data_IF_997396619760
#
_entry.id   IF_997396619760
#
_cell.length_a   1.000
_cell.length_b   1.000
_cell.length_c   1.000
_cell.angle_alpha   90.00
_cell.angle_beta   90.00
_cell.angle_gamma   90.00
#
_symmetry.space_group_name_H-M   'P 1'
#
loop_
_entity.id
_entity.type
_entity.pdbx_description
1 polymer ?
#
# COMPACT_ATOMS: atom_id res chain seq x y z
N UNK A 1 27.94 1.27 5.54
CA UNK A 1 27.10 2.08 4.91
C UNK A 1 25.73 1.57 4.68
N UNK A 2 24.44 2.28 4.85
CA UNK A 2 23.44 1.50 3.62
C UNK A 2 23.00 1.96 1.98
N UNK A 3 23.41 1.08 1.70
CA UNK A 3 23.14 1.16 0.09
C UNK A 3 21.71 1.67 -0.41
N UNK A 4 22.03 2.53 -1.32
CA UNK A 4 20.79 3.49 -2.31
C UNK A 4 19.37 2.73 -2.54
N UNK A 5 20.00 1.46 -2.90
CA UNK A 5 18.62 0.15 -2.78
C UNK A 5 18.24 -0.13 -1.57
N UNK A 6 18.86 -0.43 -0.53
CA UNK A 6 18.43 -0.81 0.79
C UNK A 6 17.33 0.28 1.36
N UNK A 7 17.92 1.63 1.31
CA UNK A 7 17.00 3.09 1.47
C UNK A 7 15.98 3.20 0.90
N UNK A 8 15.76 2.72 -0.96
CA UNK A 8 14.31 2.79 -1.44
C UNK A 8 13.60 1.68 -1.25
N UNK A 9 14.10 0.36 -0.55
CA UNK A 9 13.04 -0.76 -0.20
C UNK A 9 12.65 -0.77 1.44
N UNK A 10 13.38 -0.21 2.55
CA UNK A 10 13.10 0.41 3.59
C UNK A 10 12.06 1.47 3.26
N UNK A 11 12.15 2.45 2.68
CA UNK A 11 11.03 3.58 2.62
C UNK A 11 10.06 3.00 2.02
N UNK A 12 9.96 2.17 0.75
CA UNK A 12 8.68 1.31 -0.13
C UNK A 12 7.78 0.12 1.19
N UNK A 13 8.82 -0.31 1.80
CA UNK A 13 7.84 -0.95 3.17
C UNK A 13 7.23 0.23 3.86
N UNK A 14 7.77 1.07 4.66
CA UNK A 14 7.37 2.20 5.33
C UNK A 14 5.99 2.86 5.13
N UNK A 15 6.35 3.02 3.80
CA UNK A 15 5.26 4.11 3.05
C UNK A 15 4.16 3.07 3.26
N UNK A 16 4.14 1.76 2.59
CA UNK A 16 3.19 0.94 2.48
C UNK A 16 2.52 0.51 3.85
N UNK A 17 3.44 0.77 4.78
CA UNK A 17 2.49 -0.28 6.16
C UNK A 17 1.91 0.95 6.29
N UNK A 18 2.44 2.69 6.43
CA UNK A 18 1.40 3.54 6.40
C UNK A 18 0.05 3.73 6.06
N UNK A 19 0.29 3.33 4.75
CA UNK A 19 -1.15 3.61 3.66
C UNK A 19 -2.03 2.23 3.93
N UNK A 20 -1.39 1.19 4.70
CA UNK A 20 -2.41 0.01 5.30
C UNK A 20 -3.01 0.47 6.39
N UNK A 21 -2.34 1.28 7.59
CA UNK A 21 -2.77 1.85 8.81
C UNK A 21 -3.82 2.95 8.57
N UNK A 22 -3.20 3.84 7.18
CA UNK A 22 -4.97 4.73 6.98
C UNK A 22 -5.90 4.39 6.48
N UNK A 23 -5.80 3.43 5.38
CA UNK A 23 -6.94 2.45 4.84
C UNK A 23 -7.90 1.72 6.40
N UNK A 24 -7.00 0.63 7.05
CA UNK A 24 -7.83 0.36 8.10
C UNK A 24 -8.14 1.55 9.42
N UNK A 25 -7.40 2.69 9.82
CA UNK A 25 -8.29 3.49 10.34
C UNK A 25 -9.61 3.97 9.70
N UNK A 26 -9.44 5.03 8.53
CA UNK A 26 -10.53 5.14 7.27
C UNK A 26 -11.98 4.52 7.80
N UNK A 27 -11.56 2.93 7.68
CA UNK A 27 -12.56 1.56 7.21
C UNK A 27 -13.05 1.45 8.43
N UNK A 28 -13.07 1.31 9.78
CA UNK A 28 -12.68 0.97 11.20
C UNK A 28 -13.99 2.36 11.37
N UNK A 29 -13.21 3.67 11.07
CA UNK A 29 -14.20 4.95 11.47
C UNK A 29 -15.59 4.43 10.54
N UNK A 30 -15.33 4.64 9.26
CA UNK A 30 -16.28 4.19 8.53
C UNK A 30 -17.70 3.37 9.38
N UNK A 31 -17.32 2.27 10.10
CA UNK A 31 -18.40 1.28 10.31
C UNK A 31 -18.54 1.71 11.20
N UNK A 32 -17.84 2.69 12.65
CA UNK A 32 -18.11 3.27 13.66
C UNK A 32 -19.38 4.36 13.73
N UNK A 33 -19.19 5.18 12.25
CA UNK A 33 -20.29 5.92 12.26
C UNK A 33 -21.25 5.67 11.57
N UNK A 34 -21.77 4.33 10.67
CA UNK A 34 -22.35 3.87 10.38
C UNK A 34 -22.90 2.95 10.97
N UNK A 35 -22.50 2.41 11.87
CA UNK A 35 -23.29 1.31 13.30
C UNK A 35 -23.39 2.02 14.30
N UNK A 36 -23.54 3.30 14.78
CA UNK A 36 -23.81 4.24 15.48
C UNK A 36 -25.33 4.44 15.60
N UNK A 37 -26.33 4.36 16.84
CA UNK A 37 -27.45 4.54 17.26
C UNK A 37 -27.92 5.87 17.03
N UNK A 38 -27.42 6.88 15.84
CA UNK A 38 -27.60 7.83 15.72
C UNK A 38 -28.77 8.26 14.08
N UNK A 39 -30.11 9.34 15.02
CA UNK A 39 -30.91 9.18 13.60
C UNK A 39 -30.49 10.11 12.47
N UNK A 40 -29.36 10.56 12.39
CA UNK A 40 -29.59 11.13 11.51
C UNK A 40 -28.75 11.05 9.82
N UNK A 41 -29.80 10.39 9.15
CA UNK A 41 -29.32 9.63 7.72
C UNK A 41 -28.12 10.60 7.08
N UNK A 42 -27.71 11.71 6.86
CA UNK A 42 -26.94 11.81 6.70
C UNK A 42 -25.25 11.62 7.33
N UNK A 43 -25.41 11.33 8.50
CA UNK A 43 -24.16 11.21 8.88
C UNK A 43 -23.75 9.58 8.79
N UNK A 44 -24.74 8.78 8.45
CA UNK A 44 -25.12 7.35 8.12
C UNK A 44 -24.16 6.71 6.79
N UNK A 45 -24.61 8.07 5.96
CA UNK A 45 -23.80 8.51 4.29
C UNK A 45 -22.87 8.82 4.28
N UNK A 46 -22.19 9.14 5.14
CA UNK A 46 -20.88 9.89 5.34
C UNK A 46 -20.12 8.73 5.62
N UNK A 47 -20.58 7.46 6.80
CA UNK A 47 -19.95 6.46 7.08
C UNK A 47 -20.01 5.56 6.16
N UNK A 48 -21.07 5.41 5.34
CA UNK A 48 -21.13 4.49 4.26
C UNK A 48 -19.71 4.92 2.92
N UNK A 49 -19.73 6.23 2.71
CA UNK A 49 -18.94 6.85 1.47
C UNK A 49 -17.75 6.60 2.27
N UNK A 50 -17.01 6.52 3.44
CA UNK A 50 -15.84 5.97 3.92
C UNK A 50 -15.35 5.10 3.69
N UNK A 51 -16.60 4.13 4.01
CA UNK A 51 -16.31 2.82 3.70
C UNK A 51 -16.22 2.42 2.26
N UNK A 52 -16.44 2.46 1.84
CA UNK A 52 -16.45 2.84 0.10
C UNK A 52 -15.05 3.08 -0.23
N UNK A 53 -14.57 4.68 0.25
CA UNK A 53 -13.32 5.22 -0.68
C UNK A 53 -12.32 4.23 0.28
N UNK A 54 -12.44 3.69 1.50
CA UNK A 54 -11.42 2.69 2.24
C UNK A 54 -11.23 1.67 1.44
N UNK A 55 -12.23 0.76 0.62
CA UNK A 55 -12.16 -0.18 -0.25
C UNK A 55 -11.43 -0.14 -1.39
N UNK A 56 -12.00 1.06 -1.93
CA UNK A 56 -10.84 1.49 -3.24
C UNK A 56 -9.65 1.58 -2.60
N UNK A 57 -9.21 2.24 -1.97
CA UNK A 57 -7.96 2.38 -1.47
C UNK A 57 -7.35 0.78 -1.01
N UNK A 58 -7.63 0.55 -0.47
CA UNK A 58 -7.21 -1.06 0.00
C UNK A 58 -7.09 -1.84 -1.23
N UNK A 59 -7.99 -1.72 -2.28
CA UNK A 59 -8.07 -2.72 -3.60
C UNK A 59 -6.69 -1.96 -4.48
N UNK A 60 -6.53 -0.92 -4.85
CA UNK A 60 -5.79 0.57 -4.95
C UNK A 60 -3.85 -0.19 -4.68
N UNK A 61 -4.15 -0.22 -3.35
CA UNK A 61 -3.01 -0.74 -2.56
C UNK A 61 -2.19 -2.19 -3.07
N UNK A 62 -3.31 -3.41 -3.09
CA UNK A 62 -3.22 -4.91 -3.29
C UNK A 62 -2.76 -4.76 -4.59
N UNK A 63 -3.60 -4.25 -5.53
CA UNK A 63 -3.05 -4.06 -6.75
C UNK A 63 -2.13 -3.32 -7.55
N UNK A 64 -1.57 -2.25 -6.66
CA UNK A 64 -0.06 -1.70 -6.89
C UNK A 64 1.13 -2.24 -6.27
N UNK A 65 0.75 -3.05 -5.26
CA UNK A 65 1.50 -3.67 -4.81
C UNK A 65 1.96 -5.22 -5.20
N UNK A 66 1.14 -5.48 -5.99
CA UNK A 66 0.78 -6.86 -6.43
C UNK A 66 2.07 -6.90 -7.82
N UNK A 67 1.82 -5.46 -8.66
CA UNK A 67 2.10 -5.18 -10.00
C UNK A 67 3.83 -5.03 -9.79
N UNK A 68 4.03 -4.13 -8.68
CA UNK A 68 5.58 -4.27 -8.16
C UNK A 68 6.34 -5.43 -7.58
N UNK A 69 5.81 -5.84 -6.81
CA UNK A 69 6.03 -7.44 -7.16
C UNK A 69 6.44 -8.13 -8.27
N UNK A 70 5.82 -8.13 -8.96
CA UNK A 70 5.51 -9.01 -10.54
C UNK A 70 6.83 -8.24 -11.08
N UNK A 71 6.65 -6.83 -11.08
CA UNK A 71 8.27 -6.31 -11.95
C UNK A 71 9.39 -6.92 -11.38
N UNK A 72 9.39 -6.66 -9.61
CA UNK A 72 10.68 -7.05 -9.14
C UNK A 72 11.49 -8.30 -9.31
N UNK A 73 10.27 -9.67 -9.05
CA UNK A 73 10.35 -10.58 -9.86
C UNK A 73 10.74 -11.08 -11.26
N UNK A 74 10.45 -10.60 -12.24
CA UNK A 74 10.95 -10.23 -13.48
C UNK A 74 12.65 -9.67 -13.51
N UNK A 75 12.93 -8.46 -13.06
CA UNK A 75 14.10 -8.00 -13.24
C UNK A 75 15.10 -9.00 -12.22
N UNK A 76 14.64 -9.90 -11.17
CA UNK A 76 15.63 -10.59 -10.74
C UNK A 76 15.85 -11.72 -11.60
N UNK A 77 15.02 -12.50 -12.16
CA UNK A 77 15.23 -13.18 -13.19
C UNK A 77 16.14 -13.18 -14.34
N UNK A 78 15.64 -11.75 -14.66
CA UNK A 78 16.94 -11.54 -15.99
C UNK A 78 18.12 -10.54 -15.79
N UNK A 79 18.59 -10.23 -14.21
CA UNK A 79 19.35 -9.47 -13.78
C UNK A 79 20.86 -10.92 -14.26
N UNK A 80 21.73 -10.10 -15.27
CA UNK A 80 22.80 -10.75 -15.26
C UNK A 80 23.84 -9.96 -14.69
N UNK A 81 24.49 -10.75 -13.65
CA UNK A 81 25.98 -9.89 -12.98
C UNK A 81 26.63 -9.05 -13.75
N UNK A 82 27.33 -7.76 -13.92
CA UNK A 82 28.47 -7.07 -14.38
C UNK A 82 29.58 -8.64 -14.97
N UNK A 83 30.05 -8.54 -16.04
CA UNK A 83 31.36 -9.35 -16.13
C UNK A 83 32.41 -9.15 -15.31
N UNK A 84 33.32 -9.92 -15.09
CA UNK A 84 34.45 -9.28 -13.96
C UNK A 84 35.40 -8.20 -14.79
N UNK A 85 35.83 -7.22 -14.06
CA UNK A 85 36.53 -6.43 -14.93
C UNK A 85 38.11 -7.17 -15.47
N UNK A 86 38.16 -6.50 -16.79
CA UNK A 86 39.47 -7.54 -17.25
C UNK A 86 40.90 -7.10 -16.74
N UNK A 87 41.78 -8.54 -15.87
CA UNK A 87 42.44 -8.56 -15.30
C UNK A 87 43.61 -8.08 -16.62
N UNK A 88 44.51 -7.52 -16.69
CA UNK A 88 45.58 -7.38 -16.94
C UNK A 88 47.30 -8.18 -16.43
#
# INVERSE_FOLDING_TARGET
MISIVEFIQNLIVSITIVAWILFFLTWVIGWAIKGSPIPFMRIKRTGERMIEDAIWAAFWLAMGSTVFAIIAYIATVFYQPLPAPPTI
#
